data_IF_443867843093
#
_entry.id   IF_443867843093
#
_cell.length_a   1.000
_cell.length_b   1.000
_cell.length_c   1.000
_cell.angle_alpha   90.00
_cell.angle_beta   90.00
_cell.angle_gamma   90.00
#
_symmetry.space_group_name_H-M   'P 1'
#
loop_
_entity.id
_entity.type
_entity.pdbx_description
1 polymer ?
#
# COMPACT_ATOMS: atom_id res chain seq x y z
N UNK A 1 18.48 -9.91 -24.94
CA UNK A 1 17.85 -9.40 -24.05
C UNK A 1 16.55 -10.38 -24.36
N UNK A 2 15.45 -10.46 -25.41
CA UNK A 2 14.44 -11.24 -25.94
C UNK A 2 13.97 -12.54 -25.37
N UNK A 3 15.14 -12.71 -25.54
CA UNK A 3 15.09 -14.61 -25.57
C UNK A 3 14.76 -14.88 -24.09
N UNK A 4 16.14 -13.88 -22.88
CA UNK A 4 15.56 -14.33 -21.33
C UNK A 4 14.42 -13.86 -20.69
N UNK A 5 13.89 -12.78 -21.29
CA UNK A 5 12.49 -12.42 -21.05
C UNK A 5 11.26 -13.20 -21.57
N UNK A 6 11.94 -14.66 -22.39
CA UNK A 6 10.63 -15.23 -22.73
C UNK A 6 11.04 -16.60 -21.49
N UNK A 7 12.04 -16.93 -21.95
CA UNK A 7 12.27 -17.60 -20.65
C UNK A 7 11.67 -17.53 -19.24
N UNK A 8 11.84 -16.17 -18.80
CA UNK A 8 11.36 -16.24 -17.35
C UNK A 8 9.50 -15.73 -17.61
N UNK A 9 9.07 -15.26 -18.60
CA UNK A 9 8.20 -15.66 -18.93
C UNK A 9 7.07 -16.91 -18.45
N UNK A 10 8.43 -17.87 -19.48
CA UNK A 10 7.84 -19.79 -19.72
C UNK A 10 7.81 -20.12 -18.19
N UNK A 11 9.20 -19.59 -17.43
CA UNK A 11 9.19 -20.14 -16.08
C UNK A 11 7.94 -19.56 -14.71
N UNK A 12 7.22 -18.59 -15.03
CA UNK A 12 6.65 -17.59 -14.51
C UNK A 12 5.20 -18.74 -14.66
N UNK A 13 4.65 -18.73 -16.07
CA UNK A 13 3.43 -19.80 -16.23
C UNK A 13 3.71 -21.13 -15.55
N UNK A 14 4.90 -21.42 -15.31
CA UNK A 14 4.81 -23.02 -14.97
C UNK A 14 4.99 -23.03 -13.24
N UNK A 15 4.60 -21.72 -12.80
CA UNK A 15 4.58 -21.71 -11.31
C UNK A 15 3.15 -21.78 -10.65
N UNK A 16 2.72 -22.20 -9.44
CA UNK A 16 1.59 -22.51 -8.94
C UNK A 16 0.07 -21.25 -9.20
N UNK A 17 -0.82 -21.21 -9.36
CA UNK A 17 -2.25 -20.39 -9.29
C UNK A 17 -1.51 -19.43 -8.49
N UNK A 18 -1.39 -19.65 -6.93
CA UNK A 18 -1.32 -18.52 -6.33
C UNK A 18 -0.32 -17.66 -6.26
N UNK A 19 0.81 -18.57 -6.43
CA UNK A 19 2.14 -17.84 -7.11
C UNK A 19 1.54 -16.43 -7.72
N UNK A 20 1.28 -16.99 -9.22
CA UNK A 20 1.18 -16.55 -10.46
C UNK A 20 0.34 -15.11 -10.16
N UNK A 21 -0.62 -15.38 -9.25
CA UNK A 21 -1.57 -14.30 -8.61
C UNK A 21 -0.71 -13.43 -7.44
N UNK A 22 -0.23 -13.49 -6.61
CA UNK A 22 0.26 -13.04 -5.98
C UNK A 22 1.59 -11.58 -6.42
N UNK A 23 2.34 -12.85 -7.46
CA UNK A 23 3.40 -11.85 -8.05
C UNK A 23 2.50 -10.66 -9.36
N UNK A 24 1.42 -11.16 -10.00
CA UNK A 24 0.88 -10.23 -10.63
C UNK A 24 -0.03 -9.10 -9.90
N UNK A 25 -0.55 -9.34 -9.03
CA UNK A 25 -1.19 -8.31 -8.05
C UNK A 25 -0.27 -7.31 -7.45
N UNK A 26 0.81 -8.03 -6.59
CA UNK A 26 2.01 -7.11 -6.65
C UNK A 26 2.95 -6.21 -7.41
N UNK A 27 3.02 -6.63 -9.06
CA UNK A 27 3.25 -6.37 -10.25
C UNK A 27 2.01 -4.92 -10.11
N UNK A 28 1.03 -4.96 -10.15
CA UNK A 28 -0.27 -4.19 -10.47
C UNK A 28 -0.05 -2.96 -9.38
N UNK A 29 0.26 -3.48 -8.00
CA UNK A 29 0.62 -2.58 -7.23
C UNK A 29 1.48 -1.85 -7.08
N UNK A 30 2.73 -2.49 -7.12
CA UNK A 30 3.70 -1.73 -7.54
C UNK A 30 4.11 -0.74 -8.74
N UNK A 31 3.52 -0.63 -9.12
CA UNK A 31 3.43 0.40 -10.41
C UNK A 31 2.20 1.56 -10.04
N UNK A 32 0.79 1.44 -8.70
CA UNK A 32 0.32 1.99 -8.50
C UNK A 32 0.68 3.04 -6.99
N UNK A 33 2.09 2.04 -6.73
CA UNK A 33 2.90 2.53 -5.41
C UNK A 33 3.05 4.25 -5.62
N UNK A 34 4.30 4.80 -6.66
CA UNK A 34 4.61 5.75 -7.06
C UNK A 34 3.33 6.68 -7.23
N UNK A 35 2.19 6.72 -7.94
CA UNK A 35 1.34 7.11 -8.35
C UNK A 35 0.85 7.65 -6.60
N UNK A 36 0.46 7.03 -5.80
CA UNK A 36 -0.01 7.61 -4.56
C UNK A 36 1.11 8.22 -3.93
N UNK A 37 2.03 8.10 -3.71
CA UNK A 37 3.36 8.69 -3.17
C UNK A 37 3.73 9.76 -3.68
N UNK A 38 3.98 10.06 -4.88
CA UNK A 38 3.90 11.29 -5.55
C UNK A 38 2.92 12.20 -6.12
N UNK A 39 1.80 11.90 -5.95
CA UNK A 39 0.83 12.47 -6.26
C UNK A 39 0.24 13.24 -5.10
N UNK A 40 0.55 12.53 -3.80
CA UNK A 40 -0.23 12.98 -2.60
C UNK A 40 0.85 13.98 -2.38
N UNK A 41 1.70 13.87 -2.43
CA UNK A 41 2.85 14.70 -2.14
C UNK A 41 2.96 16.10 -2.74
N UNK A 42 2.46 15.34 -4.13
CA UNK A 42 2.58 17.20 -5.04
C UNK A 42 1.26 17.63 -4.65
N UNK A 43 -0.16 17.16 -4.70
CA UNK A 43 -1.19 17.73 -4.49
C UNK A 43 -0.93 18.39 -3.03
N UNK A 44 0.06 17.97 -1.99
CA UNK A 44 -0.11 18.55 -0.44
C UNK A 44 0.59 20.06 -0.67
N UNK A 45 1.55 20.09 -1.54
CA UNK A 45 2.72 20.75 -1.85
C UNK A 45 1.65 22.34 -2.60
N UNK A 46 0.87 21.44 -4.01
CA UNK A 46 0.38 22.55 -4.64
C UNK A 46 -0.72 23.39 -3.98
N UNK A 47 -1.46 22.48 -3.39
CA UNK A 47 -2.55 22.88 -2.72
C UNK A 47 -2.25 24.26 -1.23
N UNK A 48 -1.27 23.69 -0.47
CA UNK A 48 -0.75 24.58 0.85
C UNK A 48 0.21 25.09 0.88
N UNK A 49 1.30 25.23 -0.16
CA UNK A 49 2.26 25.53 -0.52
C UNK A 49 3.43 25.79 0.51
N UNK A 50 3.22 24.55 1.93
CA UNK A 50 3.87 24.64 3.05
C UNK A 50 4.10 23.25 3.06
N UNK A 51 5.62 22.83 3.18
CA UNK A 51 6.48 21.47 2.82
C UNK A 51 6.36 21.07 4.32
N UNK A 52 5.57 22.00 5.55
CA UNK A 52 5.30 21.25 6.90
C UNK A 52 4.65 20.04 6.54
N UNK A 53 3.56 20.34 6.02
CA UNK A 53 2.30 19.41 5.80
C UNK A 53 2.72 17.78 5.19
N UNK A 54 3.54 18.25 4.01
CA UNK A 54 4.23 17.26 3.76
C UNK A 54 5.01 15.74 4.64
N UNK A 55 5.76 17.25 5.44
CA UNK A 55 6.36 15.79 6.32
C UNK A 55 5.46 15.23 7.46
N UNK A 56 4.08 16.04 7.89
CA UNK A 56 3.31 15.40 8.96
C UNK A 56 2.68 14.17 7.95
N UNK A 57 2.58 14.53 6.91
CA UNK A 57 1.66 12.99 6.32
C UNK A 57 2.35 11.85 5.71
N UNK A 58 3.75 12.57 5.72
CA UNK A 58 5.03 11.30 5.78
C UNK A 58 5.37 10.52 6.99
N UNK A 59 5.64 11.21 7.91
CA UNK A 59 5.60 10.88 9.56
C UNK A 59 4.01 9.89 9.64
N UNK A 60 3.42 10.48 9.64
CA UNK A 60 2.06 9.58 10.22
C UNK A 60 1.66 8.23 9.12
N UNK A 61 2.05 8.59 8.22
CA UNK A 61 2.22 6.86 6.91
C UNK A 61 3.49 6.34 7.73
N UNK A 62 4.60 6.33 8.08
CA UNK A 62 5.52 5.63 8.70
C UNK A 62 5.14 5.42 10.07
N UNK A 63 4.74 5.98 10.58
CA UNK A 63 3.57 5.72 12.30
C UNK A 63 2.55 4.59 12.20
N UNK A 64 1.98 4.53 11.24
CA UNK A 64 0.34 4.41 10.88
C UNK A 64 0.81 2.19 10.44
N UNK A 65 2.24 2.68 9.98
CA UNK A 65 2.90 1.20 9.39
C UNK A 65 3.29 0.18 10.90
N UNK A 66 4.04 0.55 11.36
CA UNK A 66 3.64 -0.04 12.23
C UNK A 66 3.07 -0.42 13.45
N UNK A 67 2.28 0.58 13.48
CA UNK A 67 0.44 0.43 14.44
C UNK A 67 -0.16 -0.87 13.98
N UNK A 68 -0.03 -0.77 12.25
CA UNK A 68 -0.95 -1.58 11.50
C UNK A 68 -0.25 -2.78 11.67
N UNK A 69 0.98 -3.31 11.78
CA UNK A 69 1.84 -4.19 11.62
C UNK A 69 1.51 -5.42 13.41
N UNK A 70 1.39 -4.41 13.93
CA UNK A 70 1.05 -4.93 15.04
C UNK A 70 -0.75 -5.04 15.33
N UNK A 71 -1.43 -4.28 14.57
CA UNK A 71 -3.13 -5.08 14.66
C UNK A 71 -2.94 -5.95 13.90
N UNK A 72 -1.94 -6.40 12.42
CA UNK A 72 -2.50 -7.57 11.29
C UNK A 72 -2.45 -8.69 12.15
N UNK A 73 -1.38 -8.51 13.47
CA UNK A 73 -0.68 -9.95 14.20
C UNK A 73 -2.13 -10.40 14.56
N UNK A 74 -2.85 -9.25 15.92
CA UNK A 74 -4.10 -9.42 15.90
C UNK A 74 -5.06 -10.20 15.21
N UNK A 75 -5.17 -9.28 13.66
CA UNK A 75 -6.76 -10.04 12.98
C UNK A 75 -6.17 -10.67 12.32
N UNK A 76 -5.28 -11.40 12.33
CA UNK A 76 -4.38 -12.77 11.33
C UNK A 76 -5.40 -14.22 12.06
N UNK A 77 -5.85 -14.05 13.23
CA UNK A 77 -6.02 -14.89 14.24
C UNK A 77 -7.56 -14.51 13.92
N UNK A 78 -7.99 -14.26 13.04
CA UNK A 78 -9.74 -14.06 13.09
C UNK A 78 -9.91 -14.02 11.17
N UNK A 79 -8.86 -13.39 11.15
CA UNK A 79 -9.58 -13.14 9.33
C UNK A 79 -8.79 -14.02 8.57
N UNK A 80 -8.48 -14.04 6.94
CA UNK A 80 -8.15 -14.88 6.08
C UNK A 80 -6.67 -14.01 5.35
N UNK A 81 -5.67 -13.89 5.51
CA UNK A 81 -4.29 -13.60 5.19
C UNK A 81 -5.20 -12.59 3.67
N UNK A 82 -5.62 -13.78 2.99
CA UNK A 82 -5.42 -12.85 1.33
C UNK A 82 -7.17 -11.54 1.77
N UNK A 83 -8.16 -11.48 2.64
CA UNK A 83 -8.80 -10.94 3.03
C UNK A 83 -8.13 -9.34 3.60
N UNK A 84 -7.19 -9.21 4.40
CA UNK A 84 -6.36 -8.33 4.89
C UNK A 84 -5.24 -7.75 3.87
N UNK A 85 -4.97 -8.76 2.76
CA UNK A 85 -4.29 -8.08 2.00
C UNK A 85 -5.27 -7.52 0.93
N UNK A 86 -6.02 -7.95 0.34
CA UNK A 86 -6.74 -7.22 -0.47
C UNK A 86 -7.36 -6.00 0.16
N UNK A 87 -7.33 -6.11 1.58
CA UNK A 87 -8.10 -4.75 2.49
C UNK A 87 -7.26 -3.74 2.44
N UNK A 88 -5.59 -3.61 2.71
CA UNK A 88 -5.17 -3.01 2.55
C UNK A 88 -5.11 -2.11 1.50
N UNK A 89 -5.02 -3.38 0.09
CA UNK A 89 -5.09 -2.66 -1.19
C UNK A 89 -6.17 -1.79 -1.70
N UNK A 90 -7.64 -2.47 -1.26
CA UNK A 90 -8.46 -1.25 -1.52
C UNK A 90 -8.40 -0.06 -0.57
N UNK A 91 -8.01 0.13 0.37
CA UNK A 91 -7.47 0.66 1.55
C UNK A 91 -6.99 1.79 1.26
N UNK A 92 -5.77 2.07 0.26
CA UNK A 92 -4.95 2.75 -0.47
C UNK A 92 -5.80 3.38 -1.12
N UNK A 93 -6.97 3.19 -2.37
CA UNK A 93 -7.76 3.83 -2.71
C UNK A 93 -8.41 4.63 -1.92
N UNK A 94 -9.11 4.45 -0.81
CA UNK A 94 -10.08 4.89 -0.08
C UNK A 94 -9.27 6.31 0.45
N UNK A 95 -8.22 6.05 0.76
CA UNK A 95 -7.23 7.07 1.94
C UNK A 95 -6.92 8.20 0.73
N UNK A 96 -6.95 7.51 -0.64
CA UNK A 96 -6.72 9.07 -1.70
C UNK A 96 -7.83 9.56 -1.96
N UNK A 97 -8.86 9.20 -2.07
CA UNK A 97 -10.42 9.80 -2.11
C UNK A 97 -10.39 10.32 -0.66
N UNK A 98 -10.10 10.22 0.54
CA UNK A 98 -10.19 10.87 1.70
C UNK A 98 -9.54 12.43 1.85
N UNK A 99 -7.96 11.96 1.19
CA UNK A 99 -7.53 12.94 1.03
C UNK A 99 -7.31 14.54 0.26
N UNK A 100 -8.09 13.98 -1.22
CA UNK A 100 -8.14 14.67 -1.79
C UNK A 100 -9.47 15.22 -1.58
N UNK A 101 -10.64 14.60 -0.56
CA UNK A 101 -12.16 15.61 -0.17
C UNK A 101 -11.68 16.34 0.58
N UNK A 102 -10.58 16.37 1.42
CA UNK A 102 -10.10 17.35 2.45
C UNK A 102 -10.54 18.85 1.65
N UNK A 103 -11.56 19.68 2.14
CA UNK A 103 -11.55 21.24 1.89
C UNK A 103 -10.57 22.27 2.12
N UNK A 104 -10.28 21.75 3.08
CA UNK A 104 -9.66 22.33 4.00
C UNK A 104 -7.86 21.35 4.38
N UNK A 105 -6.92 21.72 4.07
CA UNK A 105 -5.81 21.16 4.24
C UNK A 105 -4.89 21.19 5.75
N UNK A 106 -5.77 20.98 7.01
CA UNK A 106 -5.50 21.28 7.78
C UNK A 106 -4.75 20.44 8.71
N UNK A 107 -3.24 20.52 9.50
CA UNK A 107 -2.82 19.97 10.12
C UNK A 107 -3.30 18.24 10.69
N UNK A 108 -4.31 18.14 10.95
CA UNK A 108 -5.14 17.23 11.87
C UNK A 108 -5.80 16.21 10.71
N UNK A 109 -6.05 17.00 9.73
CA UNK A 109 -7.03 16.54 8.77
C UNK A 109 -5.77 15.55 7.50
N UNK A 110 -4.56 16.21 7.48
CA UNK A 110 -3.54 15.37 6.90
C UNK A 110 -3.01 14.86 7.58
N UNK A 111 -2.80 14.69 9.26
CA UNK A 111 -1.98 13.74 9.78
C UNK A 111 -3.19 12.09 10.22
N UNK A 112 -4.65 12.21 10.05
CA UNK A 112 -5.47 11.22 10.01
C UNK A 112 -5.30 10.53 8.60
N UNK A 113 -5.66 11.56 7.94
CA UNK A 113 -5.48 10.98 5.76
C UNK A 113 -4.18 10.28 6.23
N UNK A 114 -2.85 10.82 6.48
CA UNK A 114 -1.97 9.62 6.41
C UNK A 114 -1.55 8.58 7.37
N UNK A 115 -2.25 8.69 8.37
CA UNK A 115 -2.55 7.14 9.30
C UNK A 115 -3.55 6.11 8.59
N UNK A 116 -4.38 6.74 7.84
CA UNK A 116 -5.00 5.66 7.04
C UNK A 116 -4.49 5.33 5.92
N UNK A 117 -3.41 6.25 5.54
CA UNK A 117 -2.39 5.31 4.46
C UNK A 117 -1.85 4.27 5.12
N UNK A 118 -1.14 4.91 6.42
CA UNK A 118 -0.33 4.03 6.69
C UNK A 118 -0.60 2.53 7.50
N UNK A 119 -2.40 2.82 7.65
CA UNK A 119 -3.02 1.62 7.76
C UNK A 119 -3.05 0.77 6.30
N UNK A 120 -3.30 1.38 5.55
CA UNK A 120 -3.03 0.80 4.08
C UNK A 120 -1.77 -0.05 3.69
N UNK A 121 -1.28 0.53 3.83
CA UNK A 121 0.44 0.16 3.34
C UNK A 121 0.53 -0.89 4.44
N UNK A 122 0.84 -0.72 5.82
CA UNK A 122 0.55 -1.88 6.78
C UNK A 122 0.01 -3.29 6.53
N UNK A 123 -1.29 -2.70 6.23
CA UNK A 123 -2.05 -4.58 6.15
C UNK A 123 -1.56 -5.00 4.63
N UNK A 124 -0.71 -4.18 3.87
CA UNK A 124 -0.60 -4.95 2.30
C UNK A 124 0.90 -5.48 3.08
N UNK A 125 1.87 -4.56 2.97
CA UNK A 125 3.31 -5.31 3.06
C UNK A 125 3.23 -6.21 4.51
N UNK A 126 2.96 -6.09 5.42
CA UNK A 126 2.81 -7.22 6.63
C UNK A 126 1.85 -9.03 6.27
N UNK A 127 0.47 -8.66 5.16
CA UNK A 127 0.09 -10.29 4.58
C UNK A 127 0.62 -10.74 3.13
N UNK A 128 1.45 -9.43 2.37
CA UNK A 128 2.37 -10.21 1.63
C UNK A 128 3.61 -10.57 2.03
N UNK A 129 4.22 -10.32 2.56
CA UNK A 129 5.45 -10.72 2.94
C UNK A 129 5.07 -12.15 3.88
N UNK A 130 4.07 -12.51 4.06
CA UNK A 130 3.34 -13.47 4.99
C UNK A 130 2.79 -14.73 4.05
N UNK A 131 2.49 -14.22 2.35
CA UNK A 131 1.80 -14.84 1.68
C UNK A 131 2.74 -15.76 1.19
N UNK A 132 4.10 -14.49 0.91
CA UNK A 132 4.99 -14.79 -0.38
C UNK A 132 5.87 -16.29 0.67
N UNK A 133 6.14 -16.09 1.94
CA UNK A 133 6.53 -17.23 2.76
C UNK A 133 5.57 -18.61 3.05
N UNK A 134 4.12 -18.28 2.73
CA UNK A 134 3.34 -19.12 2.78
C UNK A 134 3.65 -20.39 1.41
N UNK A 135 3.96 -19.55 0.06
CA UNK A 135 3.76 -20.24 -1.43
C UNK A 135 5.28 -20.36 -1.31
N UNK A 136 6.42 -20.67 -1.05
CA UNK A 136 7.87 -20.96 -1.04
C UNK A 136 7.81 -22.71 -0.19
#
# INVERSE_FOLDING_TARGET
MLTKLKSEIAHFKNQSYNFRVLTLTNLIYSIVLPVIDIFVAAYVMRSSNDPVKVVIYQLTIYTGIPITFFLNGYLLSKFSIKTLYSLGMMLSGVSMMVMMSLTTLDNTGIGIAGLIMGMSFGFYWANRDFLALAIT
#
